data_IF_999601806238
#
_entry.id   IF_999601806238
#
_cell.length_a   1.000
_cell.length_b   1.000
_cell.length_c   1.000
_cell.angle_alpha   90.00
_cell.angle_beta   90.00
_cell.angle_gamma   90.00
#
_symmetry.space_group_name_H-M   'P 1'
#
loop_
_entity.id
_entity.type
_entity.pdbx_description
1 polymer ?
#
# COMPACT_ATOMS: atom_id res chain seq x y z
N UNK A 1 -12.21 -45.80 -54.38
CA UNK A 1 -11.40 -45.96 -55.74
C UNK A 1 -10.94 -44.65 -55.66
N UNK A 2 -9.43 -44.16 -56.03
CA UNK A 2 -9.01 -42.72 -55.92
C UNK A 2 -8.94 -42.03 -54.66
N UNK A 3 -7.58 -42.02 -53.73
CA UNK A 3 -6.52 -41.62 -54.60
C UNK A 3 -6.55 -39.67 -53.97
N UNK A 4 -5.63 -39.54 -53.19
CA UNK A 4 -4.28 -38.41 -53.24
C UNK A 4 -3.81 -37.99 -52.05
N UNK A 5 -2.17 -38.03 -52.12
CA UNK A 5 -1.09 -38.63 -51.20
C UNK A 5 -1.30 -36.99 -50.77
N UNK A 6 -0.25 -36.85 -49.56
CA UNK A 6 0.43 -35.61 -48.74
C UNK A 6 1.16 -34.80 -49.62
N UNK A 7 1.05 -33.72 -49.50
CA UNK A 7 2.17 -32.62 -49.33
C UNK A 7 2.19 -31.96 -48.51
N UNK A 8 3.23 -31.54 -47.67
CA UNK A 8 3.62 -30.56 -46.52
C UNK A 8 3.94 -29.25 -47.15
N UNK A 9 3.11 -28.50 -46.36
CA UNK A 9 3.83 -27.38 -46.95
C UNK A 9 3.74 -26.26 -45.66
N UNK A 10 4.34 -26.21 -44.76
CA UNK A 10 4.76 -24.83 -43.47
C UNK A 10 3.99 -23.58 -43.84
N UNK A 11 3.27 -23.27 -43.58
CA UNK A 11 2.66 -21.86 -43.93
C UNK A 11 3.20 -21.14 -42.19
N UNK A 12 4.35 -20.43 -42.13
CA UNK A 12 4.40 -19.80 -40.69
C UNK A 12 3.97 -18.29 -41.30
N UNK A 13 2.78 -17.77 -40.84
CA UNK A 13 2.22 -16.46 -40.93
C UNK A 13 3.16 -15.32 -40.75
N UNK A 14 3.71 -14.52 -41.56
CA UNK A 14 4.51 -13.53 -41.22
C UNK A 14 3.47 -12.49 -39.76
N UNK A 15 4.31 -12.44 -38.89
CA UNK A 15 3.86 -11.27 -37.76
C UNK A 15 5.03 -10.06 -38.02
N UNK A 16 4.10 -9.01 -39.25
CA UNK A 16 4.52 -7.84 -38.96
C UNK A 16 4.58 -6.56 -37.78
N UNK A 17 6.06 -6.76 -36.97
CA UNK A 17 6.22 -6.41 -36.28
C UNK A 17 6.70 -4.60 -36.65
N UNK A 18 5.73 -3.60 -36.48
CA UNK A 18 6.32 -2.49 -36.27
C UNK A 18 6.70 -1.59 -35.52
N UNK A 19 8.51 -1.34 -35.32
CA UNK A 19 8.70 -0.25 -34.54
C UNK A 19 8.73 1.00 -35.06
N UNK A 20 7.66 1.53 -33.71
CA UNK A 20 7.52 3.00 -33.89
C UNK A 20 8.52 3.15 -32.77
N UNK A 21 9.97 3.83 -33.06
CA UNK A 21 10.73 4.42 -32.45
C UNK A 21 10.80 5.98 -33.03
N UNK A 22 10.19 6.61 -32.27
CA UNK A 22 10.49 8.79 -32.71
C UNK A 22 11.87 8.90 -31.40
N UNK A 23 12.93 9.17 -31.85
CA UNK A 23 13.68 9.72 -31.36
C UNK A 23 13.33 10.58 -30.23
N UNK A 24 13.60 10.73 -28.96
CA UNK A 24 13.10 12.26 -28.53
C UNK A 24 13.87 12.99 -28.88
N UNK A 25 13.37 14.74 -29.02
CA UNK A 25 14.28 15.58 -29.90
C UNK A 25 15.75 15.79 -28.10
N UNK A 26 16.84 16.28 -29.19
CA UNK A 26 18.17 16.61 -28.33
C UNK A 26 17.68 18.22 -27.44
N UNK A 27 16.95 18.09 -26.32
CA UNK A 27 17.72 19.10 -25.59
C UNK A 27 19.30 19.21 -25.16
N UNK A 28 19.40 20.32 -25.75
CA UNK A 28 20.53 21.35 -25.26
C UNK A 28 20.11 22.33 -24.52
N UNK A 29 21.07 21.87 -22.88
CA UNK A 29 20.48 22.40 -21.68
C UNK A 29 21.14 23.52 -21.90
N UNK A 30 20.76 24.80 -21.02
CA UNK A 30 21.68 25.88 -20.95
C UNK A 30 22.74 25.65 -20.50
N UNK A 31 23.77 26.50 -20.71
CA UNK A 31 24.77 26.60 -19.79
C UNK A 31 24.82 27.27 -18.26
N UNK A 32 25.13 26.34 -17.55
CA UNK A 32 24.91 26.67 -16.42
C UNK A 32 26.72 27.10 -15.65
N UNK A 33 26.85 28.36 -15.74
CA UNK A 33 28.45 29.34 -15.19
C UNK A 33 28.90 28.10 -13.75
N UNK A 34 29.78 27.78 -13.65
CA UNK A 34 30.65 26.77 -12.75
C UNK A 34 30.74 27.85 -11.57
N UNK A 35 29.34 28.32 -10.40
CA UNK A 35 30.04 28.48 -9.15
C UNK A 35 30.20 27.06 -8.12
N UNK A 36 31.27 26.45 -8.61
CA UNK A 36 31.47 25.50 -7.20
C UNK A 36 31.42 26.05 -5.71
N UNK A 37 30.53 25.50 -5.25
CA UNK A 37 30.90 25.76 -3.89
C UNK A 37 29.59 24.68 -2.78
N UNK A 38 30.02 23.77 -2.16
CA UNK A 38 29.37 22.94 -1.20
C UNK A 38 28.24 21.90 -1.81
N UNK A 39 28.99 20.98 -1.62
CA UNK A 39 28.51 19.39 -1.82
C UNK A 39 27.30 19.19 -0.57
N UNK A 40 26.23 19.56 -1.44
CA UNK A 40 24.88 18.96 -0.27
C UNK A 40 24.71 17.54 -0.61
N UNK A 41 25.05 17.15 0.49
CA UNK A 41 25.15 15.17 0.86
C UNK A 41 24.11 14.81 1.35
N UNK A 42 22.73 15.78 1.39
CA UNK A 42 21.91 15.06 2.08
C UNK A 42 20.74 15.44 1.08
N UNK A 43 20.47 15.05 0.38
CA UNK A 43 19.24 15.11 -0.79
C UNK A 43 18.60 13.44 -0.49
N UNK A 44 17.78 13.43 0.80
CA UNK A 44 17.18 12.24 0.88
C UNK A 44 15.94 12.06 0.19
N UNK A 45 15.87 10.74 -0.57
CA UNK A 45 15.07 11.36 -1.97
C UNK A 45 13.73 11.43 -1.36
N UNK A 46 12.41 12.40 -2.19
CA UNK A 46 11.30 12.80 -1.82
C UNK A 46 10.49 11.96 -1.07
N UNK A 47 10.59 10.40 -1.59
CA UNK A 47 9.94 9.47 -0.94
C UNK A 47 9.70 8.93 0.07
N UNK A 48 10.87 9.10 0.86
CA UNK A 48 11.46 9.70 2.16
C UNK A 48 11.21 10.66 3.33
N UNK A 49 10.67 11.92 2.76
CA UNK A 49 10.33 13.19 3.17
C UNK A 49 8.49 12.58 3.57
N UNK A 50 8.93 13.30 5.18
CA UNK A 50 7.71 13.15 5.77
C UNK A 50 6.58 13.90 5.49
N UNK A 51 5.25 13.56 4.90
CA UNK A 51 4.20 15.19 5.08
C UNK A 51 4.18 15.16 6.63
N UNK A 52 4.46 16.37 6.36
CA UNK A 52 4.23 17.29 7.51
C UNK A 52 2.61 17.45 8.47
N UNK A 53 1.82 17.95 7.63
CA UNK A 53 0.34 17.43 8.44
C UNK A 53 -0.33 16.06 7.96
N UNK A 54 -0.97 16.04 9.46
CA UNK A 54 -1.44 14.60 9.55
C UNK A 54 -3.07 14.84 8.66
N UNK A 55 -3.46 15.47 8.38
CA UNK A 55 -4.68 15.91 7.26
C UNK A 55 -4.56 17.12 6.48
N UNK A 56 -4.65 17.44 5.35
CA UNK A 56 -4.80 18.12 4.41
C UNK A 56 -5.88 17.70 3.49
N UNK A 57 -6.88 19.00 2.85
CA UNK A 57 -7.95 18.73 1.84
C UNK A 57 -8.18 19.76 0.97
N UNK A 58 -7.98 19.95 -0.27
CA UNK A 58 -7.78 21.01 -0.82
C UNK A 58 -8.34 20.75 -2.73
N UNK A 59 -9.27 21.92 -3.33
CA UNK A 59 -8.99 21.79 -4.87
C UNK A 59 -7.92 21.85 -5.65
N UNK A 60 -7.65 21.37 -6.41
CA UNK A 60 -6.11 21.52 -6.73
C UNK A 60 -6.22 22.02 -8.56
N UNK A 61 -5.02 23.13 -8.99
CA UNK A 61 -5.31 23.81 -10.03
C UNK A 61 -4.89 22.65 -11.37
N UNK A 62 -5.65 22.75 -12.27
CA UNK A 62 -5.74 21.52 -13.01
C UNK A 62 -4.99 22.49 -14.20
N UNK A 63 -3.80 21.64 -14.69
CA UNK A 63 -2.89 21.99 -16.07
C UNK A 63 -3.72 21.12 -17.14
N UNK A 64 -4.37 21.68 -18.23
CA UNK A 64 -5.22 20.95 -19.06
C UNK A 64 -6.59 20.23 -18.97
N UNK A 65 -6.88 19.74 -19.45
CA UNK A 65 -8.38 19.49 -19.17
C UNK A 65 -8.72 17.70 -18.10
N UNK A 66 -9.46 17.79 -17.73
CA UNK A 66 -9.86 16.30 -17.39
C UNK A 66 -11.41 15.84 -17.65
N UNK A 67 -11.14 14.72 -18.05
CA UNK A 67 -12.12 14.00 -19.03
C UNK A 67 -13.62 13.84 -18.33
N UNK A 68 -14.91 14.42 -18.66
CA UNK A 68 -15.90 14.62 -17.92
C UNK A 68 -16.36 13.25 -17.64
N UNK A 69 -16.00 12.29 -17.89
CA UNK A 69 -16.25 10.77 -18.12
C UNK A 69 -15.78 10.18 -16.66
N UNK A 70 -14.72 11.00 -16.33
CA UNK A 70 -13.50 10.61 -15.10
C UNK A 70 -13.94 10.90 -13.80
N UNK A 71 -15.37 10.33 -12.88
CA UNK A 71 -16.05 10.75 -12.15
C UNK A 71 -16.08 9.53 -10.96
N UNK A 72 -15.42 10.16 -10.21
CA UNK A 72 -14.94 8.92 -8.81
C UNK A 72 -13.93 9.35 -7.74
N UNK A 73 -13.80 8.05 -7.41
CA UNK A 73 -12.19 8.58 -6.29
C UNK A 73 -11.32 7.58 -6.69
N UNK A 74 -9.84 7.89 -6.64
CA UNK A 74 -9.06 7.27 -6.47
C UNK A 74 -8.22 7.48 -5.04
N UNK A 75 -7.92 5.99 -4.70
CA UNK A 75 -7.08 5.92 -3.07
C UNK A 75 -5.89 5.71 -3.50
N UNK A 76 -5.11 5.91 -2.69
CA UNK A 76 -3.68 5.18 -2.95
C UNK A 76 -2.97 5.54 -1.02
N UNK A 77 -2.58 4.02 -0.53
CA UNK A 77 -2.15 3.74 0.56
C UNK A 77 -0.70 4.13 0.46
N UNK A 78 0.21 4.54 1.60
CA UNK A 78 1.85 4.30 1.37
C UNK A 78 2.16 5.05 2.61
N UNK A 79 3.51 4.55 2.92
CA UNK A 79 4.44 4.98 3.98
C UNK A 79 3.98 6.44 3.79
N UNK A 80 3.86 7.47 4.85
CA UNK A 80 4.15 9.20 4.84
C UNK A 80 4.46 9.79 5.48
N UNK A 81 4.58 9.41 6.82
CA UNK A 81 5.40 9.56 7.84
C UNK A 81 6.63 8.72 8.42
N UNK A 82 7.83 9.35 8.53
CA UNK A 82 9.47 8.81 8.26
C UNK A 82 10.26 8.74 9.48
N UNK A 83 9.32 9.78 10.56
CA UNK A 83 10.33 9.67 11.86
C UNK A 83 8.86 10.29 13.01
N UNK A 84 9.50 9.67 13.84
CA UNK A 84 8.68 10.25 15.27
C UNK A 84 9.73 10.73 16.37
N UNK A 85 9.42 12.23 16.74
CA UNK A 85 10.81 12.74 17.54
C UNK A 85 12.57 12.85 16.41
N UNK A 86 13.02 11.94 17.53
CA UNK A 86 14.55 11.85 17.00
C UNK A 86 14.59 10.58 16.49
N UNK A 87 13.58 9.25 16.04
CA UNK A 87 13.75 8.36 15.49
C UNK A 87 12.92 8.59 13.80
N UNK A 88 14.41 7.89 13.13
CA UNK A 88 14.11 7.92 11.25
C UNK A 88 14.07 6.33 10.94
N UNK A 89 12.78 6.08 10.59
CA UNK A 89 12.94 4.87 9.89
C UNK A 89 13.86 4.62 8.75
N UNK A 90 14.30 3.38 8.53
CA UNK A 90 14.95 2.98 7.36
C UNK A 90 14.47 1.95 6.14
N UNK A 91 13.28 1.32 6.70
CA UNK A 91 12.91 0.41 5.63
C UNK A 91 11.44 1.36 5.36
N UNK A 92 11.10 0.97 3.72
CA UNK A 92 9.99 1.76 3.20
C UNK A 92 8.63 0.93 3.94
N UNK A 93 9.02 -0.38 4.11
CA UNK A 93 7.41 -0.36 4.66
C UNK A 93 7.04 -0.37 6.30
N UNK A 94 8.29 0.41 7.11
CA UNK A 94 8.08 0.88 8.34
C UNK A 94 7.70 2.20 8.88
N UNK A 95 7.38 3.25 7.22
CA UNK A 95 6.80 4.46 7.33
C UNK A 95 5.09 4.64 7.75
N UNK A 96 4.46 5.34 8.89
CA UNK A 96 3.43 5.38 9.37
C UNK A 96 2.47 5.31 7.80
N UNK A 97 1.78 4.73 7.76
CA UNK A 97 0.46 5.09 6.48
C UNK A 97 -0.46 6.29 6.67
N UNK A 98 -0.19 6.90 5.60
CA UNK A 98 -0.95 8.17 4.93
C UNK A 98 -1.46 7.68 3.85
N UNK A 99 -3.12 7.80 3.78
CA UNK A 99 -3.96 7.78 2.57
C UNK A 99 -3.89 8.83 2.09
N UNK A 100 -3.93 8.41 0.36
CA UNK A 100 -4.00 9.88 -0.51
C UNK A 100 -5.07 9.68 -0.99
N UNK A 101 -6.30 10.60 -1.36
CA UNK A 101 -7.43 10.72 -2.19
C UNK A 101 -7.37 12.03 -3.50
N UNK A 102 -7.77 11.27 -4.44
CA UNK A 102 -7.94 12.36 -5.47
C UNK A 102 -9.50 11.80 -6.27
N UNK A 103 -10.24 13.16 -5.91
CA UNK A 103 -11.68 12.91 -6.05
C UNK A 103 -11.94 13.81 -7.36
N UNK A 104 -12.69 13.04 -9.07
CA UNK A 104 -13.16 13.93 -9.50
C UNK A 104 -14.49 14.05 -10.00
N UNK A 105 -14.53 15.13 -10.32
CA UNK A 105 -16.59 15.50 -10.47
C UNK A 105 -16.35 16.39 -11.44
N UNK A 106 -16.90 16.51 -12.49
CA UNK A 106 -17.50 17.57 -13.44
C UNK A 106 -16.58 18.34 -13.82
N UNK A 107 -15.18 17.47 -14.22
CA UNK A 107 -13.72 18.48 -14.77
C UNK A 107 -12.73 19.13 -13.69
N UNK A 108 -13.15 18.86 -12.27
CA UNK A 108 -12.72 19.56 -11.35
C UNK A 108 -11.83 17.96 -10.39
N UNK A 109 -10.78 18.84 -9.81
CA UNK A 109 -10.01 17.53 -9.00
C UNK A 109 -9.71 18.02 -7.55
N UNK A 110 -10.10 17.28 -6.01
CA UNK A 110 -9.72 17.99 -5.22
C UNK A 110 -9.29 16.64 -4.61
N UNK A 111 -8.19 16.87 -4.00
CA UNK A 111 -6.93 16.19 -3.38
C UNK A 111 -7.94 16.05 -1.89
N UNK A 112 -7.00 15.05 -1.13
CA UNK A 112 -6.55 14.75 0.45
C UNK A 112 -5.96 13.51 0.41
N UNK A 113 -5.29 14.09 2.12
CA UNK A 113 -4.54 13.19 2.49
C UNK A 113 -4.61 12.65 4.15
N UNK A 114 -4.93 12.23 4.43
CA UNK A 114 -4.91 11.41 6.06
C UNK A 114 -3.88 10.32 6.54
N UNK A 115 -3.28 10.82 7.97
CA UNK A 115 -2.50 9.62 8.14
C UNK A 115 -3.74 8.67 8.95
N UNK A 116 -3.34 7.21 8.59
CA UNK A 116 -4.50 5.91 9.50
C UNK A 116 -4.17 6.37 10.69
N UNK A 117 -4.92 6.35 11.76
CA UNK A 117 -4.72 6.30 12.85
C UNK A 117 -4.63 4.93 13.33
N UNK A 118 -3.83 4.19 12.89
CA UNK A 118 -3.34 2.77 13.79
C UNK A 118 -3.52 3.06 15.26
N UNK A 119 -2.95 1.69 15.88
CA UNK A 119 -2.28 1.61 17.51
C UNK A 119 -1.00 2.06 17.17
N UNK A 120 -0.13 1.25 16.24
CA UNK A 120 1.11 1.56 16.41
C UNK A 120 0.86 3.41 16.04
N UNK A 121 0.54 3.98 15.11
CA UNK A 121 0.92 5.18 15.05
C UNK A 121 0.61 5.99 16.40
N UNK A 122 -0.51 5.73 17.03
CA UNK A 122 -1.27 6.77 17.83
C UNK A 122 -0.20 6.44 19.14
N UNK A 123 -0.04 5.07 19.46
CA UNK A 123 0.98 5.12 20.22
C UNK A 123 2.12 5.77 20.04
N UNK A 124 2.95 5.83 19.28
CA UNK A 124 4.35 6.38 18.48
C UNK A 124 3.99 8.12 18.80
N UNK A 125 3.20 8.84 18.52
CA UNK A 125 2.77 9.89 18.50
C UNK A 125 2.74 10.44 20.21
N UNK A 126 2.19 9.51 20.56
CA UNK A 126 2.03 9.58 22.08
C UNK A 126 2.98 9.62 22.97
N UNK A 127 3.52 8.88 22.58
CA UNK A 127 5.01 8.46 23.76
C UNK A 127 6.32 8.71 23.04
N UNK A 128 6.19 9.61 21.56
CA UNK A 128 7.80 10.48 20.80
C UNK A 128 8.20 8.72 20.79
N UNK A 129 8.36 8.02 20.50
CA UNK A 129 9.19 6.75 20.30
C UNK A 129 8.08 5.24 19.95
N UNK A 130 9.11 4.46 18.94
CA UNK A 130 8.53 3.49 18.38
C UNK A 130 8.15 2.52 19.93
N UNK A 131 6.43 1.93 19.62
CA UNK A 131 6.00 1.09 20.71
C UNK A 131 5.55 -0.35 20.07
N UNK A 132 5.45 -0.08 18.59
CA UNK A 132 5.44 -2.02 18.17
C UNK A 132 5.95 -2.25 17.17
N UNK A 133 6.25 -3.59 16.87
CA UNK A 133 7.40 -4.36 15.90
C UNK A 133 6.59 -3.86 14.48
N UNK A 134 7.51 -2.80 13.76
CA UNK A 134 6.94 -3.30 12.36
C UNK A 134 7.55 -3.75 11.73
N UNK A 135 8.01 -4.10 10.10
CA UNK A 135 8.41 -4.91 9.41
C UNK A 135 9.89 -5.23 9.84
N UNK A 136 10.38 -3.99 9.79
CA UNK A 136 12.35 -4.41 9.77
C UNK A 136 12.67 -3.59 11.43
N UNK A 137 11.72 -3.24 11.72
CA UNK A 137 12.21 -2.57 13.48
C UNK A 137 11.33 -3.03 14.73
N UNK A 138 12.15 -3.03 15.68
CA UNK A 138 12.13 -3.70 16.89
C UNK A 138 12.11 -2.87 17.85
N UNK A 139 11.14 -2.54 18.93
CA UNK A 139 10.87 -1.73 19.84
C UNK A 139 12.78 -2.05 20.67
N UNK A 140 13.74 -1.08 21.08
CA UNK A 140 14.59 -1.50 21.90
C UNK A 140 13.82 -2.26 23.26
N UNK A 141 14.16 -3.57 23.86
CA UNK A 141 13.74 -3.59 25.33
C UNK A 141 14.39 -2.99 26.20
N UNK A 142 13.80 -2.18 27.36
CA UNK A 142 14.29 -1.67 28.52
C UNK A 142 14.89 -2.78 29.49
N UNK A 143 14.56 -4.06 29.38
CA UNK A 143 15.72 -4.86 30.28
C UNK A 143 15.12 -6.58 29.19
N UNK A 144 15.72 -7.69 30.19
CA UNK A 144 15.63 -8.98 29.28
C UNK A 144 14.34 -9.50 29.98
N UNK A 145 13.69 -9.19 31.01
CA UNK A 145 11.92 -9.53 30.88
C UNK A 145 11.62 -9.33 29.63
N UNK A 146 11.69 -8.00 29.70
CA UNK A 146 10.76 -6.87 28.66
C UNK A 146 10.85 -7.96 27.01
N UNK A 147 12.16 -8.27 26.77
CA UNK A 147 12.35 -8.95 25.43
C UNK A 147 11.84 -10.18 25.67
N UNK A 148 11.98 -11.00 26.49
CA UNK A 148 10.96 -12.43 26.80
C UNK A 148 9.63 -12.28 26.67
N UNK A 149 8.93 -10.90 27.25
CA UNK A 149 7.73 -10.63 26.95
C UNK A 149 7.41 -10.41 25.62
N UNK A 150 8.39 -9.81 24.96
CA UNK A 150 7.66 -9.08 23.59
C UNK A 150 8.14 -10.38 22.68
N UNK A 151 9.11 -11.55 22.59
CA UNK A 151 8.83 -12.63 22.43
C UNK A 151 7.49 -13.89 22.10
N UNK A 152 6.94 -13.25 23.66
CA UNK A 152 5.70 -14.55 24.07
C UNK A 152 4.43 -13.47 23.21
N UNK A 153 4.34 -12.04 22.94
CA UNK A 153 3.82 -11.25 22.42
C UNK A 153 3.66 -11.26 21.23
N UNK A 154 5.02 -12.03 20.65
CA UNK A 154 4.84 -11.73 19.51
C UNK A 154 4.39 -13.14 18.90
N UNK A 155 4.63 -14.36 19.36
CA UNK A 155 4.12 -15.82 19.50
C UNK A 155 2.40 -15.67 19.97
N UNK A 156 1.93 -14.48 20.64
CA UNK A 156 0.67 -14.16 20.94
C UNK A 156 -0.20 -13.31 19.60
N UNK A 157 0.62 -12.24 18.62
CA UNK A 157 0.61 -11.61 18.19
C UNK A 157 0.52 -10.27 18.58
N UNK A 158 0.55 -10.09 19.82
CA UNK A 158 0.07 -8.58 20.55
C UNK A 158 0.63 -7.88 20.17
N UNK A 159 2.19 -7.66 19.50
CA UNK A 159 2.77 -7.12 19.57
C UNK A 159 3.44 -6.33 18.01
N UNK A 160 2.65 -7.39 16.99
CA UNK A 160 2.50 -7.28 15.88
C UNK A 160 1.93 -5.90 15.42
N UNK A 161 2.31 -5.02 14.62
CA UNK A 161 1.67 -3.81 13.95
C UNK A 161 0.55 -3.79 13.32
N UNK A 162 -0.04 -2.61 12.97
CA UNK A 162 -1.50 -2.63 12.62
C UNK A 162 -1.00 -1.49 11.94
N UNK A 163 0.25 -0.89 11.26
CA UNK A 163 0.06 -0.12 10.41
C UNK A 163 0.17 -0.50 9.03
N UNK A 164 -1.10 -0.45 8.45
CA UNK A 164 -1.64 -0.72 7.20
C UNK A 164 -1.13 0.20 6.30
N UNK A 165 0.05 0.11 6.18
CA UNK A 165 1.00 1.06 5.00
C UNK A 165 0.40 0.28 3.38
N UNK A 166 0.61 -0.88 3.14
CA UNK A 166 0.79 -1.64 2.35
C UNK A 166 -0.82 -1.29 0.73
N UNK A 167 -1.61 -1.71 1.17
CA UNK A 167 -2.65 -1.73 0.63
C UNK A 167 -4.08 -0.87 0.80
N UNK A 168 -5.01 -0.65 -0.45
CA UNK A 168 -5.90 -0.14 -0.31
C UNK A 168 -7.07 -1.21 -0.84
N UNK A 169 -8.45 -1.35 -0.51
CA UNK A 169 -8.83 -2.08 -1.05
C UNK A 169 -10.66 -1.64 -1.25
N UNK A 170 -11.53 -1.84 -2.18
CA UNK A 170 -13.12 -1.52 -1.64
C UNK A 170 -13.61 -2.64 -1.73
N UNK A 171 -14.70 -3.37 -0.96
CA UNK A 171 -15.19 -4.70 -0.26
C UNK A 171 -15.97 -4.33 -1.47
N UNK A 172 -16.93 -5.58 -1.63
CA UNK A 172 -18.12 -5.48 -2.70
C UNK A 172 -19.47 -5.57 -1.76
N UNK A 173 -19.58 -5.04 -0.86
CA UNK A 173 -20.54 -3.95 0.03
C UNK A 173 -20.08 -2.92 0.33
N UNK A 174 -18.91 -2.13 -0.23
CA UNK A 174 -18.83 -0.81 0.12
C UNK A 174 -17.85 -0.22 0.88
N UNK A 175 -17.55 -1.27 1.92
CA UNK A 175 -16.61 -0.98 2.84
C UNK A 175 -15.06 -0.85 2.02
N UNK A 176 -14.22 0.41 2.70
CA UNK A 176 -12.78 0.37 2.32
C UNK A 176 -11.95 -0.20 3.11
N UNK A 177 -10.97 -0.79 2.74
CA UNK A 177 -10.08 -1.61 3.56
C UNK A 177 -8.44 -1.18 3.33
N UNK A 178 -7.74 -0.37 4.64
CA UNK A 178 -6.45 -0.60 3.95
C UNK A 178 -5.42 -2.06 4.78
N UNK A 179 -4.89 -2.06 4.50
CA UNK A 179 -3.73 -3.41 4.70
C UNK A 179 -2.71 -3.11 4.99
N UNK A 180 -2.10 -4.37 5.95
CA UNK A 180 -0.46 -4.43 5.59
C UNK A 180 -0.56 -6.12 5.51
N UNK A 181 0.59 -6.99 6.13
CA UNK A 181 1.14 -7.93 5.69
C UNK A 181 0.38 -9.21 7.25
N UNK A 182 0.20 -8.27 7.98
CA UNK A 182 -0.44 -8.35 9.76
C UNK A 182 -2.01 -8.61 9.26
N UNK A 183 -2.83 -9.77 9.67
CA UNK A 183 -4.30 -9.71 10.04
C UNK A 183 -4.57 -8.30 10.68
N UNK A 184 -4.10 -7.98 11.95
CA UNK A 184 -3.71 -7.34 13.05
C UNK A 184 -4.27 -5.62 11.92
N UNK A 185 -3.22 -5.26 11.23
CA UNK A 185 -3.45 -4.29 10.37
C UNK A 185 -4.52 -4.05 9.09
N UNK A 186 -5.43 -4.85 9.60
CA UNK A 186 -6.19 -4.39 8.32
C UNK A 186 -7.43 -3.19 9.11
N UNK A 187 -7.81 -1.95 8.58
CA UNK A 187 -8.28 -1.02 9.11
C UNK A 187 -9.49 -0.31 7.95
N UNK A 188 -10.57 -0.53 8.48
CA UNK A 188 -11.66 0.72 7.98
C UNK A 188 -11.76 1.54 8.02
N UNK A 189 -11.67 2.39 6.78
CA UNK A 189 -11.92 3.57 6.47
C UNK A 189 -13.02 4.54 5.86
N UNK A 190 -13.54 5.32 6.04
CA UNK A 190 -14.02 6.23 5.01
C UNK A 190 -13.73 6.92 3.32
N UNK A 191 -13.62 6.76 2.65
CA UNK A 191 -13.40 7.04 1.86
C UNK A 191 -13.57 8.35 0.80
N UNK A 192 -14.44 9.12 2.01
CA UNK A 192 -14.67 10.82 1.21
C UNK A 192 -13.84 11.48 2.40
N UNK A 193 -13.69 10.82 3.65
CA UNK A 193 -13.50 11.53 4.73
C UNK A 193 -11.86 11.61 4.60
N UNK A 194 -11.67 10.20 4.77
CA UNK A 194 -10.24 9.71 4.94
C UNK A 194 -10.22 8.92 6.37
N UNK A 195 -11.04 9.68 7.21
CA UNK A 195 -11.54 9.49 8.51
C UNK A 195 -10.94 7.44 8.95
N UNK A 196 -10.23 6.81 9.95
CA UNK A 196 -10.11 5.73 10.27
C UNK A 196 -11.05 5.62 11.05
N UNK A 197 -11.86 4.34 10.74
CA UNK A 197 -13.05 3.71 10.98
C UNK A 197 -13.14 3.32 12.41
N UNK A 198 -12.15 2.69 12.12
CA UNK A 198 -11.95 1.57 12.90
C UNK A 198 -11.01 -0.27 12.37
N UNK A 199 -10.75 -1.08 13.46
CA UNK A 199 -10.28 -2.35 12.61
C UNK A 199 -11.43 -3.33 12.22
N UNK A 200 -10.91 -3.44 10.80
CA UNK A 200 -11.92 -4.83 10.28
C UNK A 200 -10.94 -6.17 10.92
N UNK A 201 -12.16 -6.80 11.59
CA UNK A 201 -11.91 -8.04 12.19
C UNK A 201 -12.47 -9.13 11.95
N UNK A 202 -11.66 -10.05 10.83
CA UNK A 202 -12.07 -11.17 10.35
C UNK A 202 -12.84 -12.31 11.45
N UNK A 203 -14.09 -12.59 11.67
CA UNK A 203 -14.58 -13.75 12.48
C UNK A 203 -14.47 -15.13 12.16
N UNK A 204 -14.12 -15.60 11.35
CA UNK A 204 -13.94 -16.91 11.26
C UNK A 204 -12.60 -17.78 11.80
N UNK A 205 -12.59 -19.00 12.18
CA UNK A 205 -11.66 -19.61 12.62
C UNK A 205 -10.03 -20.01 12.00
N UNK A 206 -9.62 -19.75 10.73
CA UNK A 206 -8.93 -20.37 9.96
C UNK A 206 -7.43 -19.83 11.31
N UNK A 207 -7.60 -19.17 11.74
CA UNK A 207 -6.14 -18.31 12.52
C UNK A 207 -5.38 -17.97 11.75
N UNK A 208 -3.69 -17.91 11.59
CA UNK A 208 -3.00 -17.16 11.24
C UNK A 208 -2.42 -15.93 12.21
N UNK A 209 -1.58 -15.42 11.46
CA UNK A 209 -0.96 -13.78 11.65
C UNK A 209 -0.56 -12.63 10.82
N UNK A 210 -0.89 -13.64 10.06
CA UNK A 210 -0.52 -12.60 8.53
C UNK A 210 -1.56 -13.18 7.65
N UNK A 211 -1.52 -12.07 6.58
CA UNK A 211 -2.52 -12.80 5.18
C UNK A 211 -1.27 -12.03 3.93
N UNK A 212 -1.69 -12.00 2.64
CA UNK A 212 -1.20 -11.22 1.57
C UNK A 212 -2.39 -9.95 1.78
N UNK A 213 -1.31 -8.75 1.58
CA UNK A 213 -1.81 -7.54 1.87
C UNK A 213 -2.52 -6.98 0.00
N UNK A 214 -2.38 -8.09 -0.79
CA UNK A 214 -2.72 -7.95 -2.24
C UNK A 214 -4.00 -9.18 -2.53
N UNK A 215 -4.90 -8.73 -1.98
CA UNK A 215 -6.33 -9.66 -2.38
C UNK A 215 -6.70 -9.35 -3.54
N UNK A 216 -7.67 -9.98 -4.59
CA UNK A 216 -8.45 -10.41 -5.69
C UNK A 216 -9.86 -10.02 -5.18
N UNK A 217 -10.41 -8.43 -4.88
CA UNK A 217 -11.66 -8.20 -4.96
C UNK A 217 -12.47 -8.05 -5.91
N UNK A 218 -13.66 -8.47 -6.02
CA UNK A 218 -14.85 -8.12 -7.12
C UNK A 218 -15.89 -7.81 -6.43
N UNK A 219 -16.78 -7.41 -7.00
CA UNK A 219 -18.48 -7.48 -6.40
C UNK A 219 -19.18 -8.41 -5.14
N UNK A 220 -18.32 -9.46 -5.77
CA UNK A 220 -18.90 -10.70 -5.08
C UNK A 220 -18.12 -11.29 -4.42
N UNK A 221 -16.77 -11.21 -4.16
CA UNK A 221 -15.69 -11.65 -3.72
C UNK A 221 -14.34 -10.95 -3.03
N UNK A 222 -14.25 -11.19 -1.66
CA UNK A 222 -12.74 -11.08 -1.98
C UNK A 222 -11.74 -12.35 -1.43
N UNK A 223 -10.65 -12.60 -2.47
CA UNK A 223 -9.81 -13.46 -2.41
C UNK A 223 -8.67 -13.37 -1.72
N UNK A 224 -7.71 -14.26 -0.75
CA UNK A 224 -6.33 -13.73 -0.13
C UNK A 224 -5.74 -15.12 -0.26
N UNK A 225 -4.95 -14.92 0.54
CA UNK A 225 -3.41 -16.16 0.41
C UNK A 225 -3.38 -15.90 2.04
N UNK A 226 -3.41 -17.02 2.67
CA UNK A 226 -2.81 -17.24 4.57
C UNK A 226 -1.49 -18.60 4.57
N UNK A 227 -0.91 -17.51 4.56
CA UNK A 227 0.65 -18.98 4.11
C UNK A 227 0.19 -19.90 5.79
N UNK A 228 0.59 -20.78 5.99
CA UNK A 228 0.56 -21.64 6.87
C UNK A 228 2.04 -21.72 7.46
N UNK A 229 2.38 -21.28 8.80
CA UNK A 229 3.28 -21.24 9.43
C UNK A 229 4.12 -22.04 9.77
N UNK A 230 3.57 -22.92 10.00
CA UNK A 230 3.66 -25.07 10.22
C UNK A 230 3.67 -25.47 9.29
N UNK A 231 3.51 -25.60 7.96
CA UNK A 231 3.85 -26.30 7.28
C UNK A 231 4.00 -25.71 6.16
N UNK A 232 4.62 -25.92 4.84
CA UNK A 232 5.10 -25.33 3.79
C UNK A 232 3.94 -25.23 3.03
N UNK A 233 3.10 -23.97 2.91
CA UNK A 233 2.25 -23.80 1.97
C UNK A 233 1.38 -22.37 2.27
N UNK A 234 0.06 -22.76 1.47
CA UNK A 234 -0.70 -21.37 1.03
C UNK A 234 -2.11 -21.93 1.50
N UNK A 235 -3.01 -21.52 1.99
CA UNK A 235 -4.72 -21.16 2.09
C UNK A 235 -4.92 -20.36 1.36
N UNK A 236 -5.81 -20.63 0.41
CA UNK A 236 -6.67 -19.66 -0.63
C UNK A 236 -8.06 -19.83 0.05
N UNK A 237 -8.26 -18.57 0.75
CA UNK A 237 -9.55 -18.30 1.17
C UNK A 237 -10.37 -17.08 0.54
N UNK A 238 -11.86 -17.27 1.08
CA UNK A 238 -12.95 -16.71 0.36
C UNK A 238 -13.77 -16.19 1.42
N UNK A 239 -13.90 -14.83 1.45
CA UNK A 239 -14.59 -13.69 2.04
C UNK A 239 -16.20 -13.23 0.75
N UNK A 240 -17.30 -13.08 1.06
CA UNK A 240 -18.49 -13.10 0.71
C UNK A 240 -18.81 -11.04 0.74
N UNK A 241 -19.42 -10.95 0.31
CA UNK A 241 -19.67 -9.48 0.64
C UNK A 241 -20.85 -9.65 2.09
N UNK A 242 -20.45 -8.17 2.44
CA UNK A 242 -21.14 -7.83 3.74
C UNK A 242 -20.80 -9.04 5.01
N UNK A 243 -20.03 -9.74 4.99
CA UNK A 243 -19.44 -10.94 6.23
C UNK A 243 -18.05 -10.09 6.30
N UNK A 244 -18.03 -10.53 7.30
CA UNK A 244 -16.35 -10.84 8.05
C UNK A 244 -15.47 -11.95 7.97
N UNK A 245 -16.48 -13.57 7.61
CA UNK A 245 -15.69 -14.84 7.58
C UNK A 245 -15.84 -15.10 6.60
N UNK A 246 -14.71 -15.64 6.39
CA UNK A 246 -14.00 -16.38 5.27
C UNK A 246 -13.78 -18.06 5.47
N UNK A 247 -13.46 -18.37 4.28
CA UNK A 247 -13.83 -19.89 3.98
C UNK A 247 -13.03 -20.46 3.25
#
# INVERSE_FOLDING_TARGET
MSLCKKLCGNNRDDLVITNIATKPPSHVAPDHDQSENEMDNDRNHVAWTSVRQEKWQGELHVQGEIPLWLNGTYLRNGPGLWHIADYNFRHLFDGYATLVRLHFHGGRLVMGHRQIESNAYMAAKKNNKLCYREFSEVPKPDNFLAYIGDLANLFSGASLTDNANTGVVKLGDGRVVCLTETIKGSIIIDPDTLDTVGKFEYSDNLGGLIHSAHPIVTDNEFLTLLPDLIKPGYLVVRMEPGTNERG
#
